data_IF_758552786018
#
_entry.id   IF_758552786018
#
_cell.length_a   1.000
_cell.length_b   1.000
_cell.length_c   1.000
_cell.angle_alpha   90.00
_cell.angle_beta   90.00
_cell.angle_gamma   90.00
#
_symmetry.space_group_name_H-M   'P 1'
#
loop_
_entity.id
_entity.type
_entity.pdbx_description
1 polymer ?
#
# COMPACT_ATOMS: atom_id res chain seq x y z
N UNK A 1 13.09 -2.30 -0.25
CA UNK A 1 12.53 -3.69 0.36
C UNK A 1 13.61 -4.81 0.62
N UNK A 2 13.62 -5.08 1.63
CA UNK A 2 14.89 -6.14 2.56
C UNK A 2 14.43 -7.39 1.89
N UNK A 3 15.55 -8.05 1.81
CA UNK A 3 15.53 -9.61 1.32
C UNK A 3 14.28 -10.67 2.43
N UNK A 4 14.13 -9.90 3.61
CA UNK A 4 13.66 -11.16 4.48
C UNK A 4 12.02 -10.40 4.28
N UNK A 5 11.50 -9.09 3.79
CA UNK A 5 10.53 -8.98 3.20
C UNK A 5 9.76 -9.83 2.17
N UNK A 6 11.10 -9.95 0.82
CA UNK A 6 10.96 -10.39 -0.36
C UNK A 6 10.60 -12.19 0.23
N UNK A 7 11.00 -12.67 1.37
CA UNK A 7 11.22 -14.18 0.96
C UNK A 7 9.58 -14.19 1.85
N UNK A 8 9.46 -13.21 2.89
CA UNK A 8 7.73 -13.62 3.27
C UNK A 8 6.58 -13.63 2.21
N UNK A 9 6.98 -12.64 1.81
CA UNK A 9 6.03 -12.28 0.73
C UNK A 9 6.10 -13.39 -0.42
N UNK A 10 7.41 -13.95 -0.64
CA UNK A 10 7.05 -15.01 -1.62
C UNK A 10 6.77 -16.55 -1.25
N UNK A 11 6.94 -16.89 -0.01
CA UNK A 11 6.32 -17.92 0.25
C UNK A 11 4.88 -17.60 0.76
N UNK A 12 4.25 -16.79 1.02
CA UNK A 12 2.99 -16.45 1.32
C UNK A 12 1.98 -16.65 -0.22
N UNK A 13 3.15 -15.83 -1.27
CA UNK A 13 2.74 -16.28 -2.60
C UNK A 13 2.86 -18.04 -3.02
N UNK A 14 3.73 -18.72 -2.78
CA UNK A 14 4.16 -19.66 -2.96
C UNK A 14 2.81 -20.35 -2.30
N UNK A 15 2.62 -20.72 -0.84
CA UNK A 15 1.30 -21.42 -0.69
C UNK A 15 0.17 -20.78 -0.94
N UNK A 16 -0.47 -19.59 -1.59
CA UNK A 16 -1.52 -19.48 -1.58
C UNK A 16 -1.54 -20.20 -3.59
N UNK A 17 -0.45 -20.31 -4.37
CA UNK A 17 -0.59 -21.36 -4.97
C UNK A 17 -0.26 -22.71 -5.14
N UNK A 18 -0.09 -23.11 -4.11
CA UNK A 18 0.17 -24.30 -3.86
C UNK A 18 -1.28 -24.81 -3.42
N UNK A 19 -1.88 -24.23 -2.63
CA UNK A 19 -3.44 -24.54 -2.37
C UNK A 19 -4.42 -24.90 -3.70
N UNK A 20 -4.10 -23.31 -3.90
CA UNK A 20 -5.07 -23.36 -5.38
C UNK A 20 -4.47 -24.26 -6.44
N UNK A 21 -3.56 -25.05 -6.81
CA UNK A 21 -3.25 -26.20 -7.53
C UNK A 21 -3.88 -27.48 -6.64
N UNK A 22 -3.75 -28.04 -5.68
CA UNK A 22 -4.48 -28.81 -4.66
C UNK A 22 -5.90 -28.56 -4.98
N UNK A 23 -6.48 -27.47 -4.53
CA UNK A 23 -8.19 -27.22 -5.24
C UNK A 23 -8.14 -27.86 -6.10
N UNK A 24 -7.76 -27.64 -7.70
CA UNK A 24 -7.89 -27.52 -8.81
C UNK A 24 -7.95 -29.15 -9.24
N UNK A 25 -6.60 -30.13 -8.48
CA UNK A 25 -6.13 -30.96 -8.54
C UNK A 25 -7.45 -32.10 -7.86
N UNK A 26 -7.80 -31.76 -6.73
CA UNK A 26 -9.28 -31.72 -6.14
C UNK A 26 -10.57 -31.89 -7.02
N UNK A 27 -10.78 -30.94 -7.21
CA UNK A 27 -11.65 -30.42 -8.34
C UNK A 27 -11.79 -31.94 -9.78
N UNK A 28 -10.65 -32.17 -10.49
CA UNK A 28 -10.13 -32.71 -11.37
C UNK A 28 -10.71 -34.35 -11.22
N UNK A 29 -10.04 -34.45 -9.92
CA UNK A 29 -10.69 -35.95 -9.62
C UNK A 29 -11.90 -36.38 -9.55
N UNK A 30 -12.50 -35.31 -8.45
CA UNK A 30 -14.18 -35.48 -8.63
C UNK A 30 -14.27 -35.80 -9.76
N UNK A 31 -14.37 -34.74 -11.13
CA UNK A 31 -14.77 -34.75 -12.00
C UNK A 31 -14.74 -35.93 -13.02
N UNK A 32 -13.66 -36.93 -12.63
CA UNK A 32 -12.99 -38.22 -13.73
C UNK A 32 -13.69 -39.36 -12.61
N UNK A 33 -14.04 -39.22 -11.52
CA UNK A 33 -14.91 -40.09 -10.75
C UNK A 33 -16.54 -39.77 -11.14
N UNK A 34 -16.76 -38.99 -10.97
CA UNK A 34 -18.19 -39.12 -11.98
C UNK A 34 -18.38 -39.19 -13.03
N UNK A 35 -17.05 -39.02 -14.00
CA UNK A 35 -17.45 -39.39 -15.79
C UNK A 35 -17.18 -41.38 -15.75
N UNK A 36 -16.46 -41.62 -14.75
CA UNK A 36 -16.23 -42.97 -14.64
C UNK A 36 -17.45 -43.51 -14.06
N UNK A 37 -18.62 -43.30 -13.82
CA UNK A 37 -19.55 -43.74 -13.02
C UNK A 37 -19.84 -44.36 -11.56
N UNK A 38 -18.19 -44.08 -11.18
CA UNK A 38 -17.75 -44.64 -9.96
C UNK A 38 -18.83 -43.67 -8.62
N UNK A 39 -19.34 -44.64 -7.62
CA UNK A 39 -19.94 -43.97 -6.25
C UNK A 39 -18.52 -43.12 -5.67
N UNK A 40 -18.71 -41.49 -6.01
CA UNK A 40 -17.97 -40.99 -5.10
C UNK A 40 -17.77 -40.99 -3.95
N UNK A 41 -16.97 -41.36 -2.67
CA UNK A 41 -16.70 -41.59 -1.60
C UNK A 41 -16.74 -39.78 -1.21
N UNK A 42 -17.29 -39.98 0.11
CA UNK A 42 -17.63 -38.78 1.16
C UNK A 42 -16.62 -37.41 1.30
N UNK A 43 -15.13 -38.42 0.82
CA UNK A 43 -14.03 -37.87 1.13
C UNK A 43 -13.55 -36.77 -0.30
N UNK A 44 -14.23 -37.22 -0.81
CA UNK A 44 -14.16 -36.56 -2.59
C UNK A 44 -15.15 -35.10 -2.75
N UNK A 45 -16.30 -35.74 -2.10
CA UNK A 45 -17.08 -34.06 -1.94
C UNK A 45 -16.46 -33.22 -0.41
N UNK A 46 -16.07 -33.54 0.62
CA UNK A 46 -15.73 -32.88 1.53
C UNK A 46 -13.98 -32.07 1.04
N UNK A 47 -13.25 -32.69 0.41
CA UNK A 47 -11.81 -32.19 0.16
C UNK A 47 -12.20 -30.85 -0.56
N UNK A 48 -12.59 -30.87 -1.55
CA UNK A 48 -12.51 -29.48 -2.59
C UNK A 48 -13.16 -28.32 -1.86
N UNK A 49 -14.13 -28.72 -0.61
CA UNK A 49 -14.65 -27.93 0.25
C UNK A 49 -14.04 -26.96 1.08
N UNK A 50 -13.15 -27.71 1.97
CA UNK A 50 -12.10 -27.67 2.87
C UNK A 50 -11.17 -26.77 2.01
N UNK A 51 -10.25 -26.92 0.76
CA UNK A 51 -9.06 -26.51 -0.13
C UNK A 51 -9.58 -25.29 -0.26
N UNK A 52 -11.07 -25.20 -0.81
CA UNK A 52 -11.63 -23.42 -1.24
C UNK A 52 -11.72 -22.28 0.10
N UNK A 53 -11.50 -23.02 1.25
CA UNK A 53 -11.86 -22.11 2.54
C UNK A 53 -10.57 -22.10 2.57
N UNK A 54 -9.22 -22.87 2.49
CA UNK A 54 -7.95 -22.87 2.61
C UNK A 54 -7.70 -21.80 1.87
N UNK A 55 -7.57 -21.90 0.77
CA UNK A 55 -7.46 -21.03 -0.41
C UNK A 55 -8.40 -19.55 -0.11
N UNK A 56 -9.25 -19.34 0.25
CA UNK A 56 -9.88 -18.29 0.43
C UNK A 56 -9.12 -17.90 1.73
N UNK A 57 -8.66 -18.16 2.72
CA UNK A 57 -8.35 -17.63 4.30
C UNK A 57 -6.87 -17.20 3.57
N UNK A 58 -5.98 -18.31 2.96
CA UNK A 58 -4.66 -17.71 2.49
C UNK A 58 -4.73 -16.27 1.65
N UNK A 59 -5.58 -16.38 0.48
CA UNK A 59 -5.74 -15.14 -0.56
C UNK A 59 -5.67 -14.10 0.64
N UNK A 60 -6.79 -14.08 1.22
CA UNK A 60 -7.32 -12.93 2.33
C UNK A 60 -5.91 -12.66 3.50
N UNK A 61 -5.01 -13.64 3.82
CA UNK A 61 -4.05 -13.38 4.57
C UNK A 61 -2.72 -12.88 3.57
N UNK A 62 -2.69 -12.86 2.43
CA UNK A 62 -1.70 -12.89 1.45
C UNK A 62 -2.22 -11.34 1.19
N UNK A 63 -3.52 -10.69 1.15
CA UNK A 63 -3.72 -9.67 -0.03
C UNK A 63 -3.91 -8.79 1.74
N UNK A 64 -3.86 -8.73 3.07
CA UNK A 64 -3.76 -8.11 4.47
C UNK A 64 -2.11 -8.10 4.62
N UNK A 65 -1.52 -8.71 4.31
CA UNK A 65 -0.08 -8.68 4.37
C UNK A 65 0.67 -7.79 3.34
N UNK A 66 0.25 -8.05 2.43
CA UNK A 66 0.39 -6.96 1.23
C UNK A 66 -0.20 -5.50 1.56
N UNK A 67 -0.97 -5.29 2.04
CA UNK A 67 -2.03 -4.19 2.90
C UNK A 67 -0.94 -3.77 4.07
N UNK A 68 -0.32 -4.30 4.71
CA UNK A 68 0.31 -4.30 5.98
C UNK A 68 1.82 -3.51 5.37
N UNK A 69 2.65 -4.43 4.41
CA UNK A 69 3.55 -3.83 3.94
C UNK A 69 3.61 -2.43 3.10
N UNK A 70 2.31 -2.05 2.59
CA UNK A 70 2.22 -0.61 1.66
C UNK A 70 2.18 0.59 2.93
N UNK A 71 1.54 0.39 3.91
CA UNK A 71 1.43 0.97 5.08
C UNK A 71 2.81 1.12 6.07
N UNK A 72 3.74 0.26 6.21
CA UNK A 72 5.07 0.65 6.22
C UNK A 72 5.97 1.25 5.51
N UNK A 73 5.68 1.53 4.30
CA UNK A 73 6.50 2.55 3.90
C UNK A 73 6.52 3.78 3.59
N UNK A 74 4.82 3.79 3.38
CA UNK A 74 4.43 5.35 3.45
C UNK A 74 3.80 6.10 4.44
N UNK A 75 3.88 4.74 5.65
CA UNK A 75 3.61 5.91 7.33
C UNK A 75 4.29 7.03 7.69
N UNK A 76 5.98 6.84 7.70
CA UNK A 76 6.52 8.04 8.18
C UNK A 76 6.15 9.39 7.76
N UNK A 77 5.47 9.16 6.05
CA UNK A 77 4.69 10.20 5.54
C UNK A 77 3.60 10.38 6.03
N UNK A 78 2.25 9.96 6.52
CA UNK A 78 1.61 9.83 7.13
C UNK A 78 1.36 9.98 7.75
N UNK A 79 2.65 10.25 9.06
CA UNK A 79 2.34 10.46 10.13
C UNK A 79 3.08 11.81 10.26
N UNK A 80 4.23 12.14 9.58
CA UNK A 80 4.52 13.81 9.13
C UNK A 80 3.09 14.89 8.84
N UNK A 81 2.68 14.38 7.94
CA UNK A 81 1.79 15.17 7.20
C UNK A 81 0.46 15.06 8.42
N UNK A 82 0.09 13.65 8.97
CA UNK A 82 -0.77 14.05 10.03
C UNK A 82 -0.34 15.22 11.04
N UNK A 83 0.96 14.93 12.06
CA UNK A 83 1.02 15.90 12.95
C UNK A 83 1.50 17.18 12.42
N UNK A 84 1.96 17.59 10.69
CA UNK A 84 1.23 19.02 10.52
C UNK A 84 0.30 19.60 10.50
N UNK A 85 -0.51 18.87 9.87
CA UNK A 85 -2.29 19.21 9.86
C UNK A 85 -3.21 18.82 10.82
N UNK A 86 -2.50 18.50 11.83
CA UNK A 86 -3.09 18.36 13.56
C UNK A 86 -2.09 19.39 14.27
N UNK A 87 -1.59 20.15 13.93
CA UNK A 87 -0.82 21.19 14.25
C UNK A 87 0.19 20.80 15.51
N UNK A 88 0.72 19.43 15.57
CA UNK A 88 1.46 19.36 16.45
C UNK A 88 3.12 19.89 15.94
N UNK A 89 3.20 19.88 14.81
CA UNK A 89 4.52 20.48 14.16
C UNK A 89 4.44 21.81 13.40
N UNK A 90 5.20 22.54 13.03
CA UNK A 90 5.12 23.69 12.68
C UNK A 90 5.80 23.47 11.24
N UNK A 91 5.06 24.52 10.46
CA UNK A 91 5.53 24.03 8.85
C UNK A 91 7.08 24.20 8.66
N UNK A 92 7.92 24.90 9.27
CA UNK A 92 9.33 25.12 8.97
C UNK A 92 9.63 23.41 9.30
N UNK A 93 9.01 22.94 10.81
CA UNK A 93 9.57 21.46 11.04
C UNK A 93 8.86 20.59 10.01
N UNK A 94 7.72 20.56 9.94
CA UNK A 94 7.53 19.69 9.00
C UNK A 94 8.20 19.75 7.28
N UNK A 95 8.52 21.28 6.96
CA UNK A 95 9.58 21.04 5.75
C UNK A 95 10.77 20.48 5.97
N UNK A 96 11.47 20.79 6.85
CA UNK A 96 12.72 20.17 7.23
C UNK A 96 12.82 18.79 7.68
N UNK A 97 11.83 17.67 8.29
CA UNK A 97 11.67 16.75 8.23
C UNK A 97 11.30 15.83 7.17
N UNK A 98 10.23 16.82 6.53
CA UNK A 98 9.78 15.84 5.04
C UNK A 98 10.75 15.60 4.16
N UNK A 99 11.38 16.95 4.07
CA UNK A 99 12.62 17.21 3.29
C UNK A 99 13.65 16.07 3.18
N UNK A 100 14.24 15.85 4.61
CA UNK A 100 15.29 15.17 4.83
C UNK A 100 14.87 13.61 4.90
N UNK A 101 13.28 13.58 5.53
CA UNK A 101 12.86 11.93 5.07
C UNK A 101 12.99 11.66 3.73
N UNK A 102 12.37 12.47 2.80
CA UNK A 102 12.00 11.67 1.65
C UNK A 102 13.69 11.86 0.93
N UNK A 103 14.48 12.76 0.80
CA UNK A 103 16.02 12.28 0.08
C UNK A 103 16.72 11.50 0.50
N UNK A 104 16.82 11.20 1.95
CA UNK A 104 17.00 9.71 2.29
C UNK A 104 16.26 8.55 2.52
N UNK A 105 15.18 8.06 2.01
CA UNK A 105 14.54 7.27 1.72
C UNK A 105 14.86 6.72 0.75
N UNK A 106 15.13 5.20 0.44
CA UNK A 106 15.26 4.26 -0.40
C UNK A 106 13.75 3.37 -0.76
N UNK A 107 12.98 3.65 -0.32
CA UNK A 107 11.92 3.01 -0.67
C UNK A 107 11.41 3.08 -1.81
N UNK A 108 10.97 1.58 -1.97
CA UNK A 108 10.42 1.64 -3.58
C UNK A 108 9.12 2.05 -3.75
N UNK A 109 8.66 3.26 -3.96
CA UNK A 109 7.50 3.60 -4.15
C UNK A 109 6.57 3.22 -5.89
N UNK A 110 5.36 2.99 -5.65
CA UNK A 110 4.07 2.67 -6.46
C UNK A 110 4.47 4.25 -7.69
N UNK A 111 4.20 4.47 -9.01
CA UNK A 111 4.17 5.40 -9.71
C UNK A 111 2.96 6.52 -8.98
N UNK A 112 1.68 6.24 -8.54
CA UNK A 112 0.96 7.18 -7.82
C UNK A 112 1.35 7.09 -6.69
N UNK A 113 1.78 6.47 -5.69
CA UNK A 113 3.06 6.54 -4.28
C UNK A 113 3.86 7.84 -4.66
N UNK A 114 4.81 7.79 -5.57
CA UNK A 114 5.92 8.57 -5.81
C UNK A 114 5.26 10.19 -6.23
N UNK A 115 4.08 10.00 -7.15
CA UNK A 115 3.96 11.15 -7.45
C UNK A 115 3.21 12.42 -6.15
N UNK A 116 2.46 11.54 -5.63
CA UNK A 116 1.56 12.42 -4.67
C UNK A 116 2.81 12.65 -3.40
N UNK A 117 3.70 11.67 -3.07
CA UNK A 117 4.63 12.23 -2.09
C UNK A 117 6.15 13.28 -2.70
N UNK A 118 6.10 13.25 -4.06
CA UNK A 118 7.16 14.31 -4.39
C UNK A 118 6.30 15.53 -4.72
N UNK A 119 4.92 15.60 -4.78
CA UNK A 119 4.06 17.36 -4.90
C UNK A 119 3.98 17.76 -3.60
N UNK A 120 4.17 17.15 -2.40
CA UNK A 120 4.78 17.42 -1.22
C UNK A 120 5.85 18.04 -0.92
N UNK A 121 6.74 16.92 -1.32
CA UNK A 121 8.13 17.49 -1.60
C UNK A 121 8.58 19.09 -2.13
N UNK A 122 7.55 19.52 -3.30
CA UNK A 122 8.07 20.14 -4.10
C UNK A 122 6.89 21.40 -2.97
N UNK A 123 6.21 21.21 -2.82
CA UNK A 123 5.08 22.38 -2.09
C UNK A 123 6.43 22.52 -0.57
N UNK A 124 6.53 21.62 0.39
CA UNK A 124 7.61 21.93 1.02
C UNK A 124 9.10 22.87 0.44
N UNK A 125 9.77 22.65 -0.57
CA UNK A 125 10.81 22.91 -0.88
C UNK A 125 10.41 24.65 -1.10
N UNK A 126 9.08 24.87 -1.92
CA UNK A 126 8.45 26.12 -2.15
C UNK A 126 8.18 26.54 -1.09
N UNK A 127 7.87 26.03 0.35
CA UNK A 127 7.35 27.05 1.46
C UNK A 127 8.33 27.84 1.91
N UNK A 128 8.22 29.22 2.33
CA UNK A 128 8.58 30.45 3.05
C UNK A 128 7.92 30.98 3.88
N UNK A 129 8.76 31.26 4.71
CA UNK A 129 7.94 32.29 5.89
C UNK A 129 8.15 33.64 5.39
N UNK A 130 9.30 34.03 4.12
CA UNK A 130 9.68 35.49 4.12
C UNK A 130 8.73 35.95 3.17
N UNK A 131 7.77 36.87 3.53
CA UNK A 131 7.01 37.73 2.80
C UNK A 131 7.12 38.37 1.95
N UNK A 132 8.40 39.16 2.23
CA UNK A 132 9.14 40.18 0.64
C UNK A 132 9.48 38.76 -0.19
N UNK A 133 10.06 37.93 -0.25
CA UNK A 133 10.51 37.03 -1.07
C UNK A 133 9.77 36.67 -1.88
N UNK A 134 8.42 36.06 -1.01
CA UNK A 134 6.58 35.54 -1.26
C UNK A 134 6.31 36.26 -2.54
N UNK A 135 6.29 37.56 -2.06
CA UNK A 135 5.91 38.65 -3.16
C UNK A 135 6.88 39.11 -4.25
N UNK A 136 7.98 38.65 -4.77
CA UNK A 136 8.52 38.34 -5.55
C UNK A 136 8.66 37.20 -6.70
N UNK A 137 8.09 36.32 -6.05
CA UNK A 137 8.19 34.99 -6.58
C UNK A 137 6.74 34.26 -6.36
N UNK A 138 5.46 34.92 -6.72
CA UNK A 138 4.17 34.58 -6.26
C UNK A 138 3.57 32.77 -6.69
N UNK A 139 3.73 33.57 -8.20
CA UNK A 139 3.69 31.91 -8.27
C UNK A 139 4.53 30.16 -8.28
N UNK A 140 5.22 30.98 -7.18
CA UNK A 140 6.73 29.69 -6.93
C UNK A 140 6.80 29.15 -5.59
N UNK A 141 6.37 30.48 -4.64
CA UNK A 141 6.37 30.20 -3.24
C UNK A 141 4.92 30.71 -2.71
N UNK A 142 4.97 29.46 -1.60
CA UNK A 142 3.95 29.63 -1.08
C UNK A 142 3.64 29.62 0.71
N UNK A 143 2.97 30.11 1.22
CA UNK A 143 3.13 29.87 3.03
C UNK A 143 2.15 29.13 3.14
N UNK A 144 2.39 29.31 4.55
CA UNK A 144 1.53 27.75 5.39
C UNK A 144 0.35 27.95 4.98
N UNK A 145 -0.76 28.27 4.78
CA UNK A 145 -2.19 27.81 4.92
C UNK A 145 -1.95 27.17 3.50
N UNK A 146 -1.62 27.56 2.04
CA UNK A 146 -0.95 26.89 1.17
C UNK A 146 -0.47 25.55 1.49
N UNK A 147 0.55 25.59 1.86
CA UNK A 147 1.08 24.20 2.19
C UNK A 147 0.12 23.32 2.80
N UNK A 148 -0.42 23.82 3.79
CA UNK A 148 -1.62 22.89 4.76
C UNK A 148 -2.76 22.59 3.44
N UNK A 149 -2.92 23.64 3.05
CA UNK A 149 -4.15 22.68 1.73
C UNK A 149 -3.74 21.76 0.79
N UNK A 150 -2.30 21.71 0.24
CA UNK A 150 -1.76 20.88 -0.31
C UNK A 150 -1.26 19.48 0.45
N UNK A 151 -0.83 20.19 1.61
CA UNK A 151 -1.01 18.96 2.15
C UNK A 151 -1.92 17.62 2.99
N UNK A 152 -3.15 18.62 2.91
CA UNK A 152 -4.22 17.64 3.32
C UNK A 152 -5.37 17.28 2.26
N UNK A 153 -4.96 17.35 0.89
CA UNK A 153 -5.42 16.93 -0.36
C UNK A 153 -4.54 15.72 -0.67
N UNK A 154 -3.28 15.89 -0.47
CA UNK A 154 -2.24 14.65 -0.75
C UNK A 154 -2.65 13.67 0.31
N UNK A 155 -2.92 14.19 1.55
CA UNK A 155 -3.18 12.84 2.96
C UNK A 155 -4.36 12.15 2.27
N UNK A 156 -5.32 13.22 1.93
CA UNK A 156 -6.23 12.42 1.18
C UNK A 156 -6.18 11.25 0.22
N UNK A 157 -5.67 12.15 -1.13
CA UNK A 157 -4.86 11.19 -2.08
C UNK A 157 -4.62 9.76 -1.97
N UNK A 158 -3.38 9.80 -1.00
CA UNK A 158 -2.56 9.07 -0.33
C UNK A 158 -3.46 7.53 0.02
N UNK A 159 -4.41 8.28 1.52
CA UNK A 159 -5.39 7.38 2.18
C UNK A 159 -6.06 6.63 1.00
N UNK A 160 -6.65 7.44 0.08
CA UNK A 160 -7.82 6.67 -1.04
C UNK A 160 -6.99 5.63 -1.88
N UNK A 161 -5.73 5.94 -1.74
CA UNK A 161 -4.56 4.49 -2.71
C UNK A 161 -4.60 3.95 -1.50
N UNK A 162 -4.99 4.09 -0.59
CA UNK A 162 -4.67 3.00 0.34
C UNK A 162 -6.14 1.66 0.38
N UNK A 163 -7.35 2.44 0.06
CA UNK A 163 -8.49 1.94 0.10
C UNK A 163 -8.97 1.30 -1.18
N UNK A 164 -8.01 2.15 -2.37
CA UNK A 164 -9.13 1.44 -3.91
C UNK A 164 -8.45 0.09 -3.94
N UNK A 165 -9.96 -0.98 -4.65
CA UNK A 165 -9.73 -2.04 -4.75
C UNK A 165 -8.48 -2.22 -5.99
N UNK A 166 -7.21 -2.87 -5.48
CA UNK A 166 -6.04 -3.06 -6.76
C UNK A 166 -6.92 -4.10 -7.99
N UNK A 167 -7.21 -2.91 -8.67
CA UNK A 167 -7.99 -3.55 -10.26
C UNK A 167 -7.17 -4.64 -10.71
N UNK A 168 -6.87 -6.12 -10.49
CA UNK A 168 -5.91 -6.95 -10.85
C UNK A 168 -5.99 -6.76 -12.47
#
# INVERSE_FOLDING_TARGET
>A
MNLQERLKLTNHLLTAVTWAALFALSLHLVVVKVALASKPDLVYLIAPVILLLVVIRSTRRYFHYRKLMQRGRVAKYLDLMRAFLGCAITANQFQASYLQTFKADDSKFSAMEYEILNRVFCDADCYTTDVQLRAEKPEILIDEAELRRNVAVALGDLCALENAPQRA
#
